data_IF_898293026446
#
_entry.id   IF_898293026446
#
_cell.length_a   1.000
_cell.length_b   1.000
_cell.length_c   1.000
_cell.angle_alpha   90.00
_cell.angle_beta   90.00
_cell.angle_gamma   90.00
#
_symmetry.space_group_name_H-M   'P 1'
#
loop_
_entity.id
_entity.type
_entity.pdbx_description
1 polymer ?
#
# COMPACT_ATOMS: atom_id res chain seq x y z
N UNK A 1 -13.58 -18.36 -2.67
CA UNK A 1 -12.09 -17.63 -1.70
C UNK A 1 -12.23 -18.30 -0.43
N UNK A 2 -12.65 -18.85 0.47
CA UNK A 2 -12.61 -19.07 1.91
C UNK A 2 -12.28 -21.01 1.75
N UNK A 3 -11.95 -21.92 0.67
CA UNK A 3 -11.70 -22.97 0.52
C UNK A 3 -10.33 -23.33 0.62
N UNK A 4 -9.69 -22.16 -0.41
CA UNK A 4 -8.32 -22.31 -0.55
C UNK A 4 -7.51 -22.26 0.55
N UNK A 5 -7.54 -21.16 1.17
CA UNK A 5 -6.75 -20.67 2.65
C UNK A 5 -6.71 -21.74 3.22
N UNK A 6 -8.18 -22.78 3.74
CA UNK A 6 -8.11 -23.88 4.45
C UNK A 6 -7.13 -24.78 4.18
N UNK A 7 -7.32 -25.47 3.19
CA UNK A 7 -6.17 -26.66 1.94
C UNK A 7 -4.55 -25.77 2.47
N UNK A 8 -4.15 -24.40 2.52
CA UNK A 8 -2.90 -24.11 2.51
C UNK A 8 -2.39 -24.37 3.96
N UNK A 9 -3.47 -24.48 4.85
CA UNK A 9 -3.04 -24.42 5.90
C UNK A 9 -2.88 -26.02 6.81
N UNK A 10 -3.70 -26.86 5.96
CA UNK A 10 -3.94 -28.15 6.58
C UNK A 10 -2.29 -28.76 5.93
N UNK A 11 -1.78 -28.65 4.74
CA UNK A 11 -0.26 -29.17 4.73
C UNK A 11 0.43 -28.23 5.30
N UNK A 12 0.42 -27.50 5.84
CA UNK A 12 1.70 -26.84 6.55
C UNK A 12 1.63 -27.28 7.71
N UNK A 13 0.57 -28.24 8.05
CA UNK A 13 0.38 -28.97 9.84
C UNK A 13 0.76 -30.52 9.44
N UNK A 14 0.79 -30.73 8.40
CA UNK A 14 1.06 -32.14 8.36
C UNK A 14 2.94 -32.26 8.05
N UNK A 15 3.48 -31.90 7.96
CA UNK A 15 4.74 -31.72 7.66
C UNK A 15 5.86 -31.38 8.13
N UNK A 16 5.78 -31.73 9.61
CA UNK A 16 6.87 -30.64 10.78
C UNK A 16 8.23 -31.45 10.30
N UNK A 17 8.71 -31.99 9.16
CA UNK A 17 9.51 -32.83 9.43
C UNK A 17 10.49 -32.77 8.34
N UNK A 18 10.78 -31.30 8.04
CA UNK A 18 12.04 -30.82 7.02
C UNK A 18 13.00 -29.44 7.72
N UNK A 19 12.88 -29.61 9.12
CA UNK A 19 13.26 -28.69 9.51
C UNK A 19 15.28 -29.51 9.80
N UNK A 20 15.23 -29.21 8.65
CA UNK A 20 16.83 -29.82 8.74
C UNK A 20 17.92 -29.07 7.63
N UNK A 21 19.04 -28.06 8.64
CA UNK A 21 20.11 -27.42 8.12
C UNK A 21 20.14 -26.17 7.20
N UNK A 22 20.36 -25.44 8.13
CA UNK A 22 20.24 -24.40 7.78
C UNK A 22 21.68 -24.05 7.02
N UNK A 23 21.77 -24.15 5.50
CA UNK A 23 22.96 -23.59 4.95
C UNK A 23 21.85 -22.00 3.95
N UNK A 24 22.63 -20.94 4.36
CA UNK A 24 22.10 -19.96 3.76
C UNK A 24 22.17 -19.90 1.98
N UNK A 25 20.96 -20.74 1.45
CA UNK A 25 21.19 -20.73 0.05
C UNK A 25 19.79 -19.81 -0.01
N UNK A 26 20.22 -18.32 -0.13
CA UNK A 26 19.14 -16.91 -0.65
C UNK A 26 19.77 -17.24 -2.15
N UNK A 27 18.27 -16.56 -2.69
CA UNK A 27 18.36 -17.03 -3.81
C UNK A 27 19.37 -15.74 -4.43
N UNK A 28 20.20 -15.91 -5.58
CA UNK A 28 20.95 -14.92 -5.86
C UNK A 28 20.61 -13.50 -6.95
N UNK A 29 19.71 -12.94 -6.27
CA UNK A 29 19.03 -11.37 -6.72
C UNK A 29 19.74 -10.94 -7.73
N UNK A 30 21.39 -10.80 -7.17
CA UNK A 30 21.83 -9.87 -8.30
C UNK A 30 22.52 -10.52 -9.66
N UNK A 31 22.35 -12.08 -9.39
CA UNK A 31 22.69 -12.21 -10.72
C UNK A 31 21.64 -13.09 -11.62
N UNK A 32 20.03 -12.73 -10.88
CA UNK A 32 19.32 -13.48 -11.79
C UNK A 32 18.64 -12.17 -12.78
N UNK A 33 18.35 -12.76 -14.23
CA UNK A 33 17.96 -11.92 -15.02
C UNK A 33 16.95 -11.24 -14.60
N UNK A 34 16.54 -9.70 -15.56
CA UNK A 34 15.50 -9.42 -15.55
C UNK A 34 14.26 -10.23 -16.02
N UNK A 35 14.79 -11.12 -16.62
CA UNK A 35 13.49 -11.78 -17.25
C UNK A 35 12.64 -12.30 -16.37
N UNK A 36 12.90 -12.55 -14.94
CA UNK A 36 12.29 -12.80 -14.01
C UNK A 36 11.28 -12.33 -13.27
N UNK A 37 11.69 -11.15 -13.38
CA UNK A 37 10.12 -9.97 -13.45
C UNK A 37 8.68 -9.59 -14.07
N UNK A 38 9.05 -10.55 -15.31
CA UNK A 38 8.13 -10.48 -16.34
C UNK A 38 6.72 -10.89 -15.21
N UNK A 39 6.35 -11.90 -14.84
CA UNK A 39 4.99 -12.15 -14.18
C UNK A 39 5.03 -10.98 -13.54
N UNK A 40 5.36 -10.23 -12.90
CA UNK A 40 5.01 -9.28 -11.93
C UNK A 40 4.66 -7.77 -12.60
N UNK A 41 5.46 -7.91 -13.72
CA UNK A 41 5.10 -6.75 -14.63
C UNK A 41 3.83 -6.83 -15.21
N UNK A 42 3.63 -8.27 -15.48
CA UNK A 42 2.44 -8.83 -16.19
C UNK A 42 1.45 -9.03 -15.25
N UNK A 43 0.84 -9.01 -14.40
CA UNK A 43 0.42 -8.89 -13.25
C UNK A 43 0.10 -7.75 -13.58
N UNK A 44 0.77 -6.71 -12.68
CA UNK A 44 0.81 -5.57 -12.64
C UNK A 44 0.13 -4.63 -13.74
N UNK A 45 0.15 -4.93 -15.13
CA UNK A 45 -0.95 -5.04 -16.34
C UNK A 45 -2.14 -5.21 -16.57
N UNK A 46 -2.23 -6.62 -16.10
CA UNK A 46 -3.43 -7.35 -15.37
C UNK A 46 -4.51 -6.86 -14.82
N UNK A 47 -4.11 -5.80 -13.63
CA UNK A 47 -4.37 -5.56 -12.54
C UNK A 47 -4.87 -3.98 -13.15
N UNK A 48 -3.93 -3.20 -13.64
CA UNK A 48 -4.35 -1.84 -14.27
C UNK A 48 -5.36 -1.53 -15.68
N UNK A 49 -4.98 -2.92 -16.28
CA UNK A 49 -5.56 -3.05 -17.90
C UNK A 49 -7.25 -3.81 -16.98
N UNK A 50 -7.14 -4.62 -16.50
CA UNK A 50 -8.36 -5.95 -16.30
C UNK A 50 -10.22 -5.38 -15.89
N UNK A 51 -9.88 -4.20 -14.86
CA UNK A 51 -10.96 -3.56 -14.77
C UNK A 51 -11.75 -2.58 -15.37
N UNK A 52 -10.77 -1.90 -16.53
CA UNK A 52 -11.27 -1.16 -17.26
C UNK A 52 -11.68 -2.01 -18.67
N UNK A 53 -11.35 -2.61 -19.18
CA UNK A 53 -11.32 -3.63 -20.47
C UNK A 53 -12.18 -4.36 -20.31
N UNK A 54 -12.13 -5.57 -18.99
CA UNK A 54 -12.98 -6.60 -18.84
C UNK A 54 -13.84 -6.89 -17.92
N UNK A 55 -14.23 -5.50 -17.02
CA UNK A 55 -15.31 -5.63 -15.34
C UNK A 55 -15.33 -6.97 -15.47
N UNK A 56 -16.41 -7.56 -15.79
CA UNK A 56 -17.21 -8.82 -14.89
C UNK A 56 -16.31 -9.71 -15.38
N UNK A 57 -15.41 -10.04 -16.34
CA UNK A 57 -14.88 -10.86 -15.86
C UNK A 57 -13.38 -10.87 -14.96
N UNK A 58 -12.67 -9.80 -14.86
CA UNK A 58 -12.35 -9.30 -13.99
C UNK A 58 -12.34 -9.80 -12.29
N UNK A 59 -13.88 -9.32 -12.35
CA UNK A 59 -14.21 -9.34 -10.40
C UNK A 59 -14.49 -10.91 -10.19
N UNK A 60 -14.81 -11.66 -11.05
CA UNK A 60 -15.07 -13.09 -11.06
C UNK A 60 -13.80 -13.83 -11.11
N UNK A 61 -12.56 -13.53 -12.03
CA UNK A 61 -11.67 -14.66 -11.75
C UNK A 61 -10.26 -13.60 -11.58
N UNK A 62 -10.15 -12.48 -10.49
CA UNK A 62 -9.24 -11.85 -10.36
C UNK A 62 -8.09 -12.85 -9.33
N UNK A 63 -8.62 -13.58 -9.01
CA UNK A 63 -8.40 -14.80 -7.85
C UNK A 63 -7.25 -15.51 -8.74
N UNK A 64 -8.13 -15.88 -9.89
CA UNK A 64 -7.52 -17.16 -10.95
C UNK A 64 -6.11 -16.70 -11.57
N UNK A 65 -6.23 -15.35 -11.79
CA UNK A 65 -5.51 -14.65 -12.78
C UNK A 65 -4.36 -14.18 -12.12
N UNK A 66 -4.37 -13.60 -10.58
CA UNK A 66 -2.90 -13.94 -9.86
C UNK A 66 -2.53 -15.09 -9.09
N UNK A 67 -3.23 -16.26 -9.17
CA UNK A 67 -2.66 -17.42 -8.92
C UNK A 67 -1.81 -18.17 -9.92
N UNK A 68 -2.18 -17.98 -11.24
CA UNK A 68 -1.44 -17.97 -12.48
C UNK A 68 -0.50 -17.34 -12.65
N UNK A 69 0.01 -16.23 -12.40
CA UNK A 69 0.91 -15.22 -12.50
C UNK A 69 1.96 -15.55 -11.57
N UNK A 70 1.13 -16.13 -10.11
CA UNK A 70 2.14 -16.40 -9.02
C UNK A 70 2.60 -17.86 -9.35
N UNK A 71 1.86 -18.40 -9.91
CA UNK A 71 2.51 -19.71 -9.98
C UNK A 71 3.48 -19.52 -11.21
N UNK A 72 3.43 -18.81 -12.14
CA UNK A 72 4.39 -18.30 -13.03
C UNK A 72 5.85 -17.69 -12.71
N UNK A 73 5.76 -17.65 -11.00
CA UNK A 73 6.84 -17.15 -10.91
C UNK A 73 7.82 -18.63 -9.86
N UNK A 74 6.84 -18.93 -9.20
CA UNK A 74 7.43 -20.12 -8.09
C UNK A 74 7.49 -21.67 -9.40
N UNK A 75 6.72 -21.99 -9.97
CA UNK A 75 7.15 -22.98 -10.86
C UNK A 75 8.49 -22.62 -11.59
N UNK A 76 9.06 -21.83 -12.68
CA UNK A 76 10.33 -21.60 -12.99
C UNK A 76 11.20 -21.76 -11.46
N UNK A 77 10.90 -21.28 -10.47
CA UNK A 77 12.00 -21.10 -9.67
C UNK A 77 11.87 -22.37 -9.02
N UNK A 78 10.81 -23.13 -8.60
CA UNK A 78 11.32 -24.17 -8.43
C UNK A 78 12.03 -25.66 -9.43
N UNK A 79 11.65 -24.97 -10.32
CA UNK A 79 12.93 -25.79 -11.88
C UNK A 79 14.20 -25.39 -11.76
N UNK A 80 14.59 -24.05 -11.47
CA UNK A 80 15.58 -23.72 -11.74
C UNK A 80 16.60 -23.45 -10.65
N UNK A 81 15.98 -23.42 -9.76
CA UNK A 81 16.78 -23.62 -8.02
C UNK A 81 16.43 -24.68 -6.96
N UNK A 82 15.31 -24.78 -7.72
CA UNK A 82 15.01 -26.71 -6.53
C UNK A 82 14.01 -26.38 -5.55
N UNK A 83 13.27 -27.15 -5.67
CA UNK A 83 12.01 -27.18 -4.57
C UNK A 83 11.96 -27.17 -3.16
N UNK A 84 13.27 -27.18 -2.58
CA UNK A 84 13.09 -26.70 -0.74
C UNK A 84 13.93 -25.29 -1.20
N UNK A 85 14.45 -24.67 -1.65
CA UNK A 85 14.87 -23.36 -1.93
C UNK A 85 13.89 -22.09 -2.50
N UNK A 86 12.93 -22.55 -3.31
CA UNK A 86 11.66 -22.06 -3.31
C UNK A 86 10.76 -21.92 -2.45
N UNK A 87 10.60 -23.19 -1.88
CA UNK A 87 9.21 -23.45 -0.98
C UNK A 87 10.18 -22.26 0.19
N UNK A 88 10.78 -22.28 0.12
CA UNK A 88 11.53 -21.27 1.23
C UNK A 88 11.20 -19.92 1.32
N UNK A 89 12.26 -19.90 0.14
CA UNK A 89 11.72 -18.15 -0.07
C UNK A 89 10.44 -17.61 -0.28
N UNK A 90 9.48 -18.65 -1.09
CA UNK A 90 8.30 -18.61 -1.09
C UNK A 90 7.32 -18.65 0.17
N UNK A 91 7.63 -19.09 1.49
CA UNK A 91 7.78 -19.30 2.69
C UNK A 91 7.85 -18.10 3.54
N UNK A 92 9.19 -17.55 2.98
CA UNK A 92 9.83 -16.20 4.21
C UNK A 92 9.01 -15.32 3.48
N UNK A 93 8.70 -14.96 1.99
CA UNK A 93 7.93 -13.93 1.67
C UNK A 93 6.08 -13.96 2.14
N UNK A 94 5.76 -15.10 2.19
CA UNK A 94 4.13 -15.19 2.93
C UNK A 94 4.57 -14.49 4.42
N UNK A 95 5.10 -15.27 5.25
CA UNK A 95 5.08 -15.37 6.42
C UNK A 95 5.68 -14.07 7.56
N UNK A 96 6.84 -13.31 6.73
CA UNK A 96 7.72 -12.61 6.89
C UNK A 96 7.41 -11.25 6.41
N UNK A 97 7.15 -11.23 5.18
CA UNK A 97 6.78 -9.91 4.56
C UNK A 97 5.02 -9.72 4.32
N UNK A 98 4.98 -10.46 3.73
CA UNK A 98 2.91 -10.47 3.31
C UNK A 98 2.22 -10.45 4.61
N UNK A 99 2.43 -11.74 5.57
CA UNK A 99 1.33 -11.45 6.93
C UNK A 99 1.77 -10.02 7.71
N UNK A 100 3.16 -9.57 7.94
CA UNK A 100 3.37 -8.70 8.76
C UNK A 100 2.47 -7.33 8.03
N UNK A 101 2.72 -7.34 6.55
CA UNK A 101 1.81 -6.71 5.73
C UNK A 101 0.33 -6.35 6.03
N UNK A 102 -0.09 -7.51 5.96
CA UNK A 102 -1.34 -7.33 6.51
C UNK A 102 -1.96 -7.13 7.68
N UNK A 103 -0.90 -7.76 8.80
CA UNK A 103 -1.63 -7.48 10.65
C UNK A 103 -1.13 -5.87 10.69
N UNK A 104 -0.13 -5.48 10.27
CA UNK A 104 -0.21 -3.71 10.05
C UNK A 104 -0.99 -3.17 9.56
N UNK A 105 -1.72 -3.15 7.86
CA UNK A 105 -2.83 -2.73 7.90
C UNK A 105 -4.07 -2.85 8.33
N UNK A 106 -4.28 -4.24 8.85
CA UNK A 106 -5.30 -4.94 9.55
C UNK A 106 -5.78 -4.19 11.08
N UNK A 107 -4.29 -3.70 11.78
CA UNK A 107 -4.44 -2.78 12.63
C UNK A 107 -4.51 -1.90 12.78
N UNK A 108 -4.21 -0.67 11.36
CA UNK A 108 -4.21 0.47 11.04
C UNK A 108 -5.66 0.82 10.97
N UNK A 109 -6.59 -0.02 9.86
CA UNK A 109 -7.58 -0.02 9.67
C UNK A 109 -8.82 -0.05 10.70
N UNK A 110 -8.42 -1.02 11.66
CA UNK A 110 -9.41 -1.54 13.28
C UNK A 110 -8.90 -0.12 13.93
N UNK A 111 -8.34 0.51 14.11
CA UNK A 111 -8.14 1.95 14.75
C UNK A 111 -8.82 2.61 14.03
N UNK A 112 -8.49 3.16 13.06
CA UNK A 112 -8.89 4.67 12.42
C UNK A 112 -10.36 4.55 12.04
N UNK A 113 -11.02 2.97 11.07
CA UNK A 113 -11.85 3.09 10.88
C UNK A 113 -13.55 3.14 11.67
N UNK A 114 -12.33 3.50 13.65
CA UNK A 114 -13.42 3.87 15.30
C UNK A 114 -13.29 5.17 15.26
N UNK A 115 -12.52 5.60 14.36
CA UNK A 115 -12.24 6.81 15.10
C UNK A 115 -13.16 7.98 13.90
N UNK A 116 -14.51 8.52 14.53
CA UNK A 116 -15.41 9.46 14.23
C UNK A 116 -15.06 10.86 14.89
N UNK A 117 -14.62 11.70 13.59
CA UNK A 117 -13.93 13.05 13.71
C UNK A 117 -15.98 13.83 13.53
N UNK A 118 -16.41 14.63 14.29
CA UNK A 118 -17.58 14.72 14.63
C UNK A 118 -17.90 16.31 15.02
N UNK A 119 -18.48 17.17 14.03
CA UNK A 119 -18.11 18.64 14.16
C UNK A 119 -18.69 19.33 12.97
N UNK A 120 -18.77 20.30 13.26
CA UNK A 120 -19.05 21.67 12.23
C UNK A 120 -18.84 22.43 12.24
N UNK A 121 -17.63 21.98 11.06
CA UNK A 121 -16.13 22.79 10.55
C UNK A 121 -16.83 23.60 9.33
N UNK A 122 -16.88 24.97 9.29
CA UNK A 122 -16.89 25.50 7.69
C UNK A 122 -15.70 25.96 6.81
N UNK A 123 -15.95 24.80 5.23
CA UNK A 123 -14.87 24.57 4.83
C UNK A 123 -14.56 26.23 4.13
N UNK A 124 -13.64 27.17 4.88
CA UNK A 124 -13.17 27.91 4.34
C UNK A 124 -11.58 27.50 3.88
N UNK A 125 -11.20 28.56 2.85
CA UNK A 125 -9.85 28.01 2.04
C UNK A 125 -8.50 27.28 2.48
N UNK A 126 -8.52 28.27 3.93
CA UNK A 126 -7.58 28.08 5.00
C UNK A 126 -7.77 27.07 6.07
N UNK A 127 -9.11 26.96 6.10
CA UNK A 127 -9.34 25.80 7.25
C UNK A 127 -9.23 24.51 6.55
N UNK A 128 -9.60 24.63 4.81
CA UNK A 128 -9.41 23.65 4.17
C UNK A 128 -7.69 23.14 4.04
N UNK A 129 -7.07 23.96 3.43
CA UNK A 129 -5.65 23.90 3.59
C UNK A 129 -4.86 22.74 4.88
N UNK A 130 -5.60 23.59 6.33
CA UNK A 130 -5.25 23.50 7.48
C UNK A 130 -5.49 22.13 7.62
N UNK A 131 -6.19 21.70 7.09
CA UNK A 131 -7.51 20.02 7.02
C UNK A 131 -6.16 19.30 6.53
N UNK A 132 -5.74 19.47 5.13
CA UNK A 132 -4.88 18.86 4.25
C UNK A 132 -3.23 18.51 4.66
N UNK A 133 -2.85 20.10 5.36
CA UNK A 133 -2.19 19.90 5.78
C UNK A 133 -1.90 18.92 7.39
N UNK A 134 -2.78 19.12 7.80
CA UNK A 134 -3.00 18.19 9.25
C UNK A 134 -2.92 16.72 8.55
N UNK A 135 -3.59 16.48 7.69
CA UNK A 135 -3.97 15.10 7.36
C UNK A 135 -2.98 14.76 6.76
N UNK A 136 -2.10 15.13 5.82
CA UNK A 136 -0.63 14.86 5.31
C UNK A 136 0.49 14.62 6.68
N UNK A 137 0.40 15.57 7.64
CA UNK A 137 1.03 14.81 8.77
C UNK A 137 0.81 13.89 9.82
N UNK A 138 -0.58 13.61 9.85
CA UNK A 138 -1.14 12.37 10.02
C UNK A 138 -0.76 11.10 9.59
N UNK A 139 -0.66 11.20 8.11
CA UNK A 139 -0.35 10.19 7.32
C UNK A 139 1.23 9.62 6.93
N UNK A 140 1.81 10.72 8.10
CA UNK A 140 3.38 10.17 8.04
C UNK A 140 2.94 9.20 9.47
N UNK A 141 2.10 9.46 10.47
CA UNK A 141 2.48 8.65 11.44
C UNK A 141 1.48 7.33 11.68
N UNK A 142 0.42 7.84 11.38
CA UNK A 142 -0.88 6.92 10.78
C UNK A 142 -0.92 6.12 9.70
N UNK A 143 -0.40 6.21 8.89
CA UNK A 143 -0.58 6.36 7.67
C UNK A 143 -1.55 6.56 6.71
N UNK A 144 -1.32 6.88 5.05
CA UNK A 144 -2.37 7.65 4.17
C UNK A 144 -3.75 6.74 4.05
N UNK A 145 -4.03 5.22 4.38
CA UNK A 145 -5.11 4.66 4.68
C UNK A 145 -5.39 4.97 6.03
N UNK A 146 -5.24 5.15 6.79
CA UNK A 146 -5.28 5.94 8.64
C UNK A 146 -5.91 7.12 8.10
N UNK A 147 -5.22 8.18 8.16
CA UNK A 147 -5.33 9.68 7.95
C UNK A 147 -6.57 9.59 6.87
N UNK A 148 -6.78 8.91 5.77
CA UNK A 148 -7.96 9.28 5.12
C UNK A 148 -8.75 8.54 5.36
N UNK A 149 -8.77 7.68 6.01
CA UNK A 149 -10.32 7.03 6.89
C UNK A 149 -10.99 7.90 7.42
N UNK A 150 -9.93 8.82 8.61
CA UNK A 150 -10.02 9.77 9.34
C UNK A 150 -10.97 11.09 8.95
N UNK A 151 -9.85 11.63 8.25
CA UNK A 151 -10.50 12.84 7.73
C UNK A 151 -11.47 13.11 6.16
N UNK A 152 -11.69 12.55 5.52
CA UNK A 152 -12.38 12.05 4.20
C UNK A 152 -13.94 12.58 4.64
N UNK A 153 -14.26 11.99 5.34
CA UNK A 153 -15.91 12.42 6.07
C UNK A 153 -15.84 13.62 6.35
N UNK A 154 -14.93 14.26 7.27
CA UNK A 154 -15.37 15.64 7.49
C UNK A 154 -14.65 16.80 6.62
N UNK A 155 -14.22 16.51 5.51
CA UNK A 155 -13.70 17.25 4.48
C UNK A 155 -14.62 17.53 3.70
N UNK A 156 -15.51 16.32 3.34
CA UNK A 156 -17.05 15.94 2.53
C UNK A 156 -18.02 16.93 2.71
N UNK A 157 -18.05 17.05 4.49
CA UNK A 157 -19.16 17.66 5.26
C UNK A 157 -18.82 19.13 5.29
N UNK A 158 -17.77 19.81 5.11
CA UNK A 158 -17.25 20.82 5.43
C UNK A 158 -17.16 21.34 4.58
N UNK A 159 -17.46 20.96 3.39
CA UNK A 159 -17.97 21.51 1.99
C UNK A 159 -19.08 21.45 1.40
N UNK A 160 -19.96 20.74 1.83
CA UNK A 160 -21.16 20.19 1.15
C UNK A 160 -22.04 21.23 0.91
N UNK A 161 -21.86 22.50 1.28
CA UNK A 161 -22.66 23.81 0.86
C UNK A 161 -22.04 24.48 -0.50
N UNK A 162 -20.71 23.46 -0.73
CA UNK A 162 -19.98 24.79 -1.80
C UNK A 162 -20.25 24.40 -3.05
N UNK A 163 -20.62 25.53 -4.06
CA UNK A 163 -20.90 24.86 -5.64
C UNK A 163 -20.08 24.04 -6.21
N UNK A 164 -18.70 24.85 -6.07
CA UNK A 164 -17.17 23.79 -6.45
C UNK A 164 -16.53 23.16 -5.38
N UNK A 165 -16.48 22.23 -5.23
CA UNK A 165 -15.67 21.18 -3.94
C UNK A 165 -14.88 20.18 -4.49
N UNK A 166 -15.07 20.06 -5.48
CA UNK A 166 -14.36 18.23 -5.98
C UNK A 166 -12.70 18.59 -6.04
N UNK A 167 -12.19 19.52 -6.52
CA UNK A 167 -10.67 20.10 -6.11
C UNK A 167 -10.38 19.91 -4.95
N UNK A 168 -10.98 19.86 -3.67
CA UNK A 168 -10.75 19.57 -2.33
C UNK A 168 -10.18 18.33 -1.95
N UNK A 169 -11.23 17.22 -2.56
CA UNK A 169 -10.90 15.63 -2.66
C UNK A 169 -10.11 15.51 -3.15
N UNK A 170 -9.42 15.95 -4.81
CA UNK A 170 -8.47 15.86 -5.63
C UNK A 170 -7.19 16.28 -4.88
N UNK A 171 -7.05 17.31 -4.37
CA UNK A 171 -5.77 17.58 -3.78
C UNK A 171 -6.11 17.12 -2.09
N UNK A 172 -6.68 16.39 -1.58
CA UNK A 172 -6.73 15.17 -0.42
C UNK A 172 -5.91 14.35 -1.12
N UNK A 173 -6.12 13.99 -1.91
CA UNK A 173 -5.79 12.18 -2.42
C UNK A 173 -4.45 12.54 -2.71
N UNK A 174 -3.64 13.76 -3.42
CA UNK A 174 -2.75 14.42 -3.51
C UNK A 174 -2.04 14.39 -2.11
N UNK A 175 -2.46 15.26 -1.70
CA UNK A 175 -1.53 15.14 -0.30
C UNK A 175 -1.27 14.66 1.14
N UNK A 176 -3.00 14.00 1.29
CA UNK A 176 -2.84 13.27 2.48
C UNK A 176 -3.06 11.79 1.87
N UNK A 177 -3.62 11.34 0.85
CA UNK A 177 -3.52 9.96 0.23
C UNK A 177 -2.04 9.30 -0.46
N UNK A 178 -1.17 10.43 -0.76
CA UNK A 178 0.28 9.98 -1.54
C UNK A 178 1.01 10.37 -0.84
N UNK A 179 1.59 11.83 -1.03
CA UNK A 179 2.32 12.72 -0.56
C UNK A 179 2.75 12.00 0.98
N UNK A 180 1.62 12.54 1.69
CA UNK A 180 1.77 12.63 3.32
C UNK A 180 2.20 11.31 3.76
N UNK A 181 2.08 10.29 3.28
CA UNK A 181 2.91 8.81 3.89
C UNK A 181 4.22 8.99 3.39
N UNK A 182 4.96 9.78 3.06
CA UNK A 182 6.85 9.56 2.23
C UNK A 182 7.44 9.65 3.87
N UNK A 183 7.22 9.87 4.82
CA UNK A 183 7.97 10.54 6.00
C UNK A 183 8.73 9.19 6.61
N UNK A 184 7.14 8.21 6.84
CA UNK A 184 7.62 6.83 8.03
C UNK A 184 7.06 5.59 7.02
N UNK A 185 8.11 4.66 7.57
CA UNK A 185 7.64 3.29 6.56
C UNK A 185 5.99 3.04 6.97
N UNK A 186 5.32 3.71 8.03
CA UNK A 186 3.69 3.19 8.22
C UNK A 186 2.92 3.91 7.12
N UNK A 187 3.63 5.34 6.44
CA UNK A 187 3.00 6.04 6.22
C UNK A 187 2.50 4.91 4.34
N UNK A 188 3.19 4.07 4.19
CA UNK A 188 2.63 3.60 2.90
C UNK A 188 3.08 2.37 2.52
N UNK A 189 2.31 1.67 1.80
CA UNK A 189 2.88 0.44 1.49
C UNK A 189 4.77 -0.26 1.22
N UNK A 190 5.11 0.56 0.22
CA UNK A 190 6.32 0.32 -0.50
C UNK A 190 7.40 0.56 0.97
N UNK A 191 6.98 1.43 1.83
CA UNK A 191 8.36 2.00 2.69
C UNK A 191 8.26 0.95 3.86
N UNK A 192 6.74 0.20 4.17
CA UNK A 192 6.90 -0.95 4.81
C UNK A 192 7.70 -1.85 4.14
N UNK A 193 7.48 -2.26 3.19
CA UNK A 193 7.99 -3.56 2.61
C UNK A 193 9.69 -3.04 2.80
N UNK A 194 9.91 -1.91 2.38
CA UNK A 194 11.67 -1.56 2.62
C UNK A 194 11.62 -2.01 3.64
N UNK A 195 11.26 -1.21 5.18
CA UNK A 195 11.67 -1.79 6.25
C UNK A 195 11.43 -3.11 6.64
N UNK A 196 10.42 -4.25 6.25
CA UNK A 196 10.75 -5.14 6.22
C UNK A 196 11.79 -5.76 5.88
N UNK A 197 12.41 -5.58 5.10
CA UNK A 197 13.92 -5.46 3.99
C UNK A 197 14.89 -4.74 5.15
N UNK A 198 14.64 -4.39 6.11
CA UNK A 198 16.01 -4.38 6.93
C UNK A 198 16.92 -2.66 6.65
N UNK A 199 15.52 -1.76 6.09
CA UNK A 199 15.55 -0.22 6.11
C UNK A 199 15.56 0.43 7.04
N UNK A 200 16.25 1.00 7.68
CA UNK A 200 15.80 1.68 8.95
C UNK A 200 14.56 2.30 9.30
N UNK A 201 13.82 2.13 10.51
CA UNK A 201 12.97 3.31 10.38
C UNK A 201 12.68 4.67 9.95
N UNK A 202 14.04 5.40 10.36
CA UNK A 202 13.95 7.02 10.26
C UNK A 202 14.76 7.09 8.88
N UNK A 203 15.12 5.83 7.81
CA UNK A 203 15.80 6.41 6.62
C UNK A 203 15.13 7.16 5.55
N UNK A 204 13.64 6.83 5.78
CA UNK A 204 12.90 7.99 4.98
C UNK A 204 12.84 9.21 5.19
N UNK A 205 12.68 9.46 6.39
CA UNK A 205 12.32 10.62 7.09
C UNK A 205 13.88 11.07 6.45
N UNK A 206 14.79 10.52 6.84
CA UNK A 206 16.35 11.42 6.72
C UNK A 206 16.63 11.75 5.14
N UNK A 207 16.07 10.73 4.30
CA UNK A 207 16.75 10.78 2.87
C UNK A 207 15.54 11.61 2.11
N UNK A 208 14.17 11.83 2.79
CA UNK A 208 12.67 12.38 1.12
C UNK A 208 12.50 13.61 2.39
N UNK A 209 12.58 13.91 3.53
CA UNK A 209 12.18 14.83 4.41
C UNK A 209 11.88 16.32 3.35
N UNK A 210 13.14 16.32 2.54
CA UNK A 210 13.31 18.03 1.63
C UNK A 210 12.22 17.77 0.41
N UNK A 211 12.33 16.92 -0.24
CA UNK A 211 11.48 16.47 -1.38
C UNK A 211 10.06 16.32 -0.82
N UNK A 212 9.39 15.68 0.23
CA UNK A 212 8.36 15.65 0.35
C UNK A 212 7.89 17.34 0.91
N UNK A 213 8.65 17.68 2.10
CA UNK A 213 8.38 18.89 2.17
C UNK A 213 8.10 19.94 0.90
N UNK A 214 8.91 19.84 -0.16
CA UNK A 214 8.97 20.30 -1.51
C UNK A 214 7.89 20.48 -2.33
N UNK A 215 7.25 18.91 -2.42
CA UNK A 215 5.98 18.59 -3.41
C UNK A 215 4.98 18.90 -2.85
N UNK A 216 5.21 18.61 -1.33
CA UNK A 216 3.82 18.91 -0.77
C UNK A 216 3.18 20.37 -0.36
N UNK A 217 4.53 21.00 -0.14
CA UNK A 217 4.32 22.67 0.12
C UNK A 217 3.67 23.50 -1.56
N UNK A 218 4.48 22.54 -2.89
CA UNK A 218 3.87 23.51 -4.27
C UNK A 218 2.59 23.00 -4.24
N UNK A 219 2.04 21.41 -4.05
CA UNK A 219 0.64 21.05 -4.08
C UNK A 219 -0.10 21.69 -3.10
N UNK A 220 0.42 21.96 -2.02
CA UNK A 220 -0.69 22.89 -1.02
C UNK A 220 -1.18 24.19 -1.49
N UNK A 221 0.42 24.67 -2.05
CA UNK A 221 0.20 26.32 -2.38
C UNK A 221 -0.81 26.13 -3.57
N UNK A 222 -0.74 25.30 -4.26
CA UNK A 222 -1.70 25.21 -5.76
C UNK A 222 -2.70 25.24 -5.15
N UNK A 223 -3.23 24.40 -4.27
CA UNK A 223 -4.08 24.41 -3.77
C UNK A 223 -5.05 25.13 -3.35
N UNK A 224 -4.21 25.81 -2.47
CA UNK A 224 -4.88 27.14 -2.26
C UNK A 224 -5.10 28.14 -2.79
N UNK A 225 -4.24 28.64 -3.89
CA UNK A 225 -4.49 29.72 -4.83
C UNK A 225 -6.12 29.07 -5.68
N UNK A 226 -6.02 27.68 -6.05
CA UNK A 226 -7.46 27.76 -6.56
C UNK A 226 -8.43 27.45 -5.55
N UNK A 227 -8.49 26.90 -4.52
CA UNK A 227 -9.46 27.12 -3.46
C UNK A 227 -10.02 28.46 -3.32
N UNK A 228 -8.88 29.16 -3.35
CA UNK A 228 -9.54 30.61 -2.99
C UNK A 228 -10.48 31.28 -4.33
N UNK A 229 -9.96 30.70 -5.51
CA UNK A 229 -10.26 31.34 -7.07
C UNK A 229 -12.01 30.50 -7.02
N UNK A 230 -12.20 29.12 -6.63
CA UNK A 230 -13.81 28.64 -6.75
C UNK A 230 -14.21 29.20 -5.34
N UNK A 231 -13.74 29.59 -4.60
CA UNK A 231 -14.74 29.79 -3.05
C UNK A 231 -15.40 31.18 -3.41
#
# INVERSE_FOLDING_TARGET
MWVATKAAIVVAVLFPAQAFGAEEHGLPGASMSLWWALPFAGLLLSIATGPLLFLHVWEHHYGKIAALWGALVVLPLAVAFGVPTATEAVMHALLTEYMSFIILLFALFTISGGILLAGNIHGTPLVNAGLLLVGALLASVIGTTGASMILIRPIIRANDNRPFNAHVVIFFIFLVSNIGGSLTPLGDPPLFVGFLRGVDFFSTTTNLWRETLFVGGVVLGIFLVIDIILH
#
